data_IF_330390929542
#
_entry.id   IF_330390929542
#
_cell.length_a   1.000
_cell.length_b   1.000
_cell.length_c   1.000
_cell.angle_alpha   90.00
_cell.angle_beta   90.00
_cell.angle_gamma   90.00
#
_symmetry.space_group_name_H-M   'P 1'
#
loop_
_entity.id
_entity.type
_entity.pdbx_description
1 polymer ?
#
# COMPACT_ATOMS: atom_id res chain seq x y z
N UNK A 1 -15.65 -18.02 -25.40
CA UNK A 1 -16.03 -16.69 -25.13
C UNK A 1 -16.03 -15.95 -23.78
N UNK A 2 -15.64 -14.42 -23.63
CA UNK A 2 -15.43 -14.23 -22.22
C UNK A 2 -16.84 -14.31 -21.61
N UNK A 3 -16.57 -14.67 -20.01
CA UNK A 3 -17.64 -15.20 -19.54
C UNK A 3 -18.02 -13.73 -18.72
N UNK A 4 -19.54 -12.91 -18.79
CA UNK A 4 -19.75 -11.83 -18.12
C UNK A 4 -20.29 -11.78 -16.48
N UNK A 5 -19.10 -11.91 -15.83
CA UNK A 5 -19.76 -11.92 -14.17
C UNK A 5 -20.44 -10.50 -14.08
N UNK A 6 -21.22 -10.63 -13.11
CA UNK A 6 -22.48 -9.25 -12.36
C UNK A 6 -22.46 -9.13 -11.05
N UNK A 7 -21.41 -8.69 -10.78
CA UNK A 7 -21.81 -8.15 -9.12
C UNK A 7 -22.91 -7.17 -8.86
N UNK A 8 -23.49 -7.38 -8.13
CA UNK A 8 -24.74 -6.60 -7.37
C UNK A 8 -23.64 -5.65 -6.84
N UNK A 9 -22.66 -5.47 -6.11
CA UNK A 9 -22.02 -4.08 -5.65
C UNK A 9 -20.25 -5.10 -4.92
N UNK A 10 -19.61 -4.27 -5.16
CA UNK A 10 -18.40 -4.43 -4.38
C UNK A 10 -18.37 -3.68 -2.79
N UNK A 11 -18.60 -3.96 -2.01
CA UNK A 11 -17.99 -3.33 -0.58
C UNK A 11 -16.92 -3.72 -0.22
N UNK A 12 -16.17 -3.09 -0.29
CA UNK A 12 -15.00 -2.71 0.63
C UNK A 12 -14.51 -2.31 1.82
N UNK A 13 -14.42 -2.61 2.75
CA UNK A 13 -14.56 -2.03 4.56
C UNK A 13 -13.42 -1.02 4.71
N UNK A 14 -12.42 -1.63 4.23
CA UNK A 14 -11.07 -1.13 4.29
C UNK A 14 -9.73 -1.45 3.22
N UNK A 15 -9.32 -0.43 2.93
CA UNK A 15 -7.91 -0.72 2.30
C UNK A 15 -6.46 0.26 3.21
N UNK A 16 -5.61 -0.18 3.18
CA UNK A 16 -4.29 -0.13 3.59
C UNK A 16 -3.47 0.67 2.69
N UNK A 17 -2.31 0.75 3.24
CA UNK A 17 -1.14 1.18 2.37
C UNK A 17 -0.88 0.25 1.08
N UNK A 18 -0.20 0.82 -0.06
CA UNK A 18 -0.19 -0.18 -1.33
C UNK A 18 -1.80 -0.99 -1.59
N UNK A 19 -2.77 -0.75 -1.73
CA UNK A 19 -4.03 -1.44 -2.05
C UNK A 19 -4.77 -0.86 -3.62
N UNK A 20 -5.33 -1.20 -4.12
CA UNK A 20 -6.19 -1.16 -5.41
C UNK A 20 -6.99 -2.45 -5.75
N UNK A 21 -8.18 -1.70 -6.24
CA UNK A 21 -9.58 -2.21 -5.93
C UNK A 21 -9.55 -2.18 -7.76
N UNK A 22 -9.51 -3.27 -8.01
CA UNK A 22 -9.94 -3.60 -9.96
C UNK A 22 -10.93 -4.77 -10.17
N UNK A 23 -11.77 -4.74 -11.09
CA UNK A 23 -12.39 -5.04 -11.79
C UNK A 23 -11.84 -5.22 -13.42
N UNK A 24 -12.31 -6.15 -14.13
CA UNK A 24 -12.03 -6.85 -15.59
C UNK A 24 -10.27 -6.78 -15.77
N UNK A 25 -9.91 -6.71 -17.24
CA UNK A 25 -8.03 -6.98 -17.49
C UNK A 25 -7.91 -5.51 -16.97
N UNK A 26 -7.33 -5.59 -16.15
CA UNK A 26 -5.47 -4.95 -15.22
C UNK A 26 -4.64 -4.89 -15.90
N UNK A 27 -4.00 -4.67 -16.59
CA UNK A 27 -2.26 -4.22 -16.41
C UNK A 27 -2.18 -3.13 -15.04
N UNK A 28 -1.23 -3.40 -14.51
CA UNK A 28 -0.40 -2.55 -13.70
C UNK A 28 1.22 -2.32 -13.75
N UNK A 29 1.31 -2.00 -14.91
CA UNK A 29 2.26 -1.68 -15.28
C UNK A 29 3.19 -0.92 -14.45
N UNK A 30 4.66 -0.84 -13.65
CA UNK A 30 5.25 -0.06 -12.85
C UNK A 30 4.39 0.55 -11.68
N UNK A 31 3.12 -0.60 -11.25
CA UNK A 31 2.96 -0.11 -9.99
C UNK A 31 4.01 -0.39 -8.82
N UNK A 32 4.40 0.81 -8.22
CA UNK A 32 5.48 0.72 -6.65
C UNK A 32 4.89 1.23 -5.49
N UNK A 33 5.29 0.76 -4.71
CA UNK A 33 4.91 1.67 -3.22
C UNK A 33 5.51 1.55 -1.97
N UNK A 34 6.23 2.64 -1.79
CA UNK A 34 7.52 2.96 -0.64
C UNK A 34 6.60 3.51 0.21
N UNK A 35 7.14 2.99 1.33
CA UNK A 35 6.64 3.52 2.80
C UNK A 35 7.33 3.43 4.08
N UNK A 36 7.77 3.80 4.77
CA UNK A 36 7.93 4.05 6.57
C UNK A 36 6.68 4.06 7.37
N UNK A 37 6.96 3.31 7.91
CA UNK A 37 5.42 3.78 9.40
C UNK A 37 6.31 3.26 10.65
N UNK A 38 5.88 4.41 11.75
CA UNK A 38 6.68 3.90 12.80
C UNK A 38 5.30 4.20 13.86
N UNK A 39 4.69 3.59 14.09
CA UNK A 39 3.28 3.46 15.30
C UNK A 39 4.06 3.24 16.64
N UNK A 40 4.74 4.00 16.92
CA UNK A 40 5.39 4.25 18.90
C UNK A 40 3.87 3.35 19.87
N UNK A 41 2.90 3.99 19.82
CA UNK A 41 1.92 3.41 20.66
C UNK A 41 1.00 2.05 20.00
N UNK A 42 1.55 1.73 19.20
CA UNK A 42 0.11 0.69 17.85
C UNK A 42 -0.81 1.61 17.54
N UNK A 43 -1.12 1.13 16.56
CA UNK A 43 -2.43 1.41 16.25
C UNK A 43 -3.69 0.64 16.43
N UNK A 44 -4.14 1.20 17.60
CA UNK A 44 -5.25 0.56 18.67
C UNK A 44 -6.73 0.72 17.39
N UNK A 45 -7.22 -0.28 17.17
CA UNK A 45 -8.97 -0.49 16.62
C UNK A 45 -9.92 -0.97 17.80
N UNK A 46 -10.93 -0.55 17.79
CA UNK A 46 -12.36 -0.43 18.44
C UNK A 46 -12.41 -0.11 20.01
N UNK A 47 -12.97 -0.28 21.10
CA UNK A 47 -12.69 -0.01 22.21
C UNK A 47 -11.33 -0.11 23.00
N UNK A 48 -10.69 0.53 23.20
CA UNK A 48 -9.95 0.63 24.06
C UNK A 48 -9.26 2.12 25.00
N UNK A 49 -8.62 1.55 25.92
CA UNK A 49 -8.46 2.68 26.78
C UNK A 49 -6.50 1.97 27.34
N UNK A 50 -5.96 3.24 27.16
CA UNK A 50 -4.63 3.49 27.60
C UNK A 50 -4.09 4.21 28.03
N UNK A 51 -3.91 4.38 29.78
CA UNK A 51 -3.61 5.08 30.82
C UNK A 51 -2.01 4.74 30.91
N UNK A 52 -1.23 6.13 31.46
CA UNK A 52 -0.15 5.89 31.62
C UNK A 52 1.00 5.28 30.53
N UNK A 53 0.87 5.16 29.36
CA UNK A 53 2.10 4.92 28.76
C UNK A 53 2.59 6.29 28.01
N UNK A 54 4.50 5.88 28.15
CA UNK A 54 5.35 6.89 27.38
C UNK A 54 6.23 6.03 26.23
N UNK A 55 5.91 6.84 25.08
CA UNK A 55 6.64 5.57 23.86
C UNK A 55 7.78 6.62 23.54
N UNK A 56 8.87 6.40 23.70
CA UNK A 56 10.27 7.32 23.06
C UNK A 56 10.57 6.52 21.68
N UNK A 57 10.71 6.66 20.51
CA UNK A 57 11.05 6.21 19.59
C UNK A 57 12.39 7.18 19.23
N UNK A 58 13.83 6.29 19.37
CA UNK A 58 15.27 6.91 19.04
C UNK A 58 15.32 6.23 17.81
N UNK A 59 15.03 7.03 15.99
CA UNK A 59 16.02 6.51 15.24
C UNK A 59 17.21 7.31 15.71
N UNK A 60 18.32 6.07 15.15
CA UNK A 60 19.42 6.69 15.26
C UNK A 60 20.30 6.33 13.72
N UNK A 61 19.55 6.44 12.65
CA UNK A 61 19.90 6.22 11.42
C UNK A 61 20.42 8.21 10.77
N UNK A 62 21.89 7.81 10.00
CA UNK A 62 22.15 8.79 9.62
C UNK A 62 21.06 8.97 8.05
N UNK A 63 21.09 8.37 7.33
CA UNK A 63 19.72 8.52 6.44
C UNK A 63 18.39 7.63 6.38
N UNK A 64 17.89 8.42 6.58
CA UNK A 64 15.79 7.39 6.65
C UNK A 64 15.80 6.51 5.03
N UNK A 65 14.74 5.54 5.32
CA UNK A 65 14.36 4.79 4.21
C UNK A 65 14.79 5.03 2.91
N UNK A 66 15.79 4.72 2.05
CA UNK A 66 16.25 5.37 0.50
C UNK A 66 14.57 4.91 -0.31
N UNK A 67 14.39 5.94 -0.23
CA UNK A 67 13.23 5.57 -1.50
C UNK A 67 13.79 5.59 -2.92
N UNK A 68 13.77 4.59 -3.62
CA UNK A 68 14.15 4.18 -4.90
C UNK A 68 13.38 4.18 -5.79
N UNK A 69 13.25 4.94 -7.16
CA UNK A 69 12.78 5.01 -8.04
C UNK A 69 13.18 4.24 -9.59
N UNK A 70 12.20 3.17 -9.50
CA UNK A 70 12.22 2.01 -10.34
C UNK A 70 11.97 2.39 -11.86
N UNK A 71 11.56 3.79 -12.12
CA UNK A 71 11.38 4.61 -13.10
C UNK A 71 12.79 5.37 -14.33
N UNK A 72 13.80 4.83 -13.92
CA UNK A 72 15.53 5.16 -14.07
C UNK A 72 15.92 4.23 -14.60
N UNK A 73 15.38 2.63 -14.76
CA UNK A 73 16.06 1.53 -15.80
C UNK A 73 14.79 0.56 -16.38
N UNK A 74 13.82 1.45 -16.66
CA UNK A 74 12.35 0.50 -16.76
C UNK A 74 12.49 0.73 -18.43
N UNK A 75 13.01 0.15 -19.35
CA UNK A 75 12.12 0.61 -21.23
C UNK A 75 11.41 -0.73 -21.02
N UNK A 76 9.63 0.11 -21.17
CA UNK A 76 8.79 -1.07 -21.16
C UNK A 76 8.56 -0.93 -22.67
N UNK A 77 8.27 -2.65 -23.20
CA UNK A 77 7.85 -2.88 -24.65
C UNK A 77 6.44 -2.22 -24.47
N UNK A 78 5.87 -0.96 -25.56
CA UNK A 78 4.92 0.08 -25.72
C UNK A 78 3.96 -1.35 -26.67
N UNK A 79 3.91 -2.05 -26.50
CA UNK A 79 2.99 -2.88 -27.69
C UNK A 79 3.09 -4.58 -27.15
N UNK A 80 1.89 -4.62 -26.53
CA UNK A 80 1.69 -6.33 -26.03
C UNK A 80 0.65 -6.39 -27.58
N UNK A 81 0.81 -7.49 -28.16
CA UNK A 81 0.30 -7.78 -29.18
C UNK A 81 -1.01 -8.61 -29.25
#
# INVERSE_FOLDING_TARGET
>A
MPVSVVFNQIAVNSLNDNSLISTGQNNQPDWSWQGKNNNAAGIPIGFFISASNLNVIVDNDVADTPIYNPSLSNPQPNVQL
#
